data_IF_424689242352
#
_entry.id   IF_424689242352
#
_cell.length_a   1.000
_cell.length_b   1.000
_cell.length_c   1.000
_cell.angle_alpha   90.00
_cell.angle_beta   90.00
_cell.angle_gamma   90.00
#
_symmetry.space_group_name_H-M   'P 1'
#
loop_
_entity.id
_entity.type
_entity.pdbx_description
1 polymer ?
#
# COMPACT_ATOMS: atom_id res chain seq x y z
N UNK A 1 47.74 -16.38 -54.88
CA UNK A 1 47.88 -16.17 -56.44
C UNK A 1 46.92 -16.59 -56.90
N UNK A 2 46.46 -16.10 -58.06
CA UNK A 2 45.32 -16.98 -59.23
C UNK A 2 44.05 -17.60 -58.10
N UNK A 3 42.99 -16.49 -58.35
CA UNK A 3 41.88 -16.59 -59.12
C UNK A 3 40.66 -15.37 -58.29
N UNK A 4 40.97 -14.10 -58.65
CA UNK A 4 40.39 -12.59 -59.41
C UNK A 4 40.34 -13.09 -60.74
N UNK A 5 39.34 -12.38 -60.92
CA UNK A 5 39.15 -12.34 -62.72
C UNK A 5 38.32 -13.53 -63.57
N UNK A 6 37.25 -13.47 -63.96
CA UNK A 6 36.52 -13.64 -64.76
C UNK A 6 34.83 -14.09 -63.97
N UNK A 7 33.72 -13.91 -63.91
CA UNK A 7 32.58 -13.62 -65.66
C UNK A 7 31.78 -12.49 -64.64
N UNK A 8 31.86 -11.55 -65.59
CA UNK A 8 30.68 -10.41 -65.75
C UNK A 8 30.93 -10.49 -67.64
N UNK A 9 29.39 -10.63 -68.00
CA UNK A 9 28.73 -10.85 -69.46
C UNK A 9 28.05 -12.17 -69.28
N UNK A 10 26.51 -11.96 -68.88
CA UNK A 10 25.59 -12.14 -70.24
C UNK A 10 24.38 -11.42 -69.76
N UNK A 11 23.62 -10.59 -70.20
CA UNK A 11 21.92 -10.46 -69.83
C UNK A 11 21.15 -11.24 -70.63
N UNK A 12 20.08 -11.29 -70.35
CA UNK A 12 18.43 -11.76 -70.94
C UNK A 12 18.29 -13.41 -70.84
N UNK A 13 17.72 -13.15 -69.56
CA UNK A 13 16.23 -14.74 -69.43
C UNK A 13 15.77 -14.76 -68.07
N UNK A 14 14.81 -13.50 -68.21
CA UNK A 14 13.71 -14.24 -66.74
C UNK A 14 13.02 -15.71 -67.48
N UNK A 15 12.37 -16.34 -66.67
CA UNK A 15 11.51 -15.77 -65.87
C UNK A 15 11.68 -16.82 -64.65
N UNK A 16 10.81 -16.24 -63.82
CA UNK A 16 10.39 -17.10 -62.16
C UNK A 16 11.37 -17.40 -61.04
N UNK A 17 12.05 -16.04 -60.86
CA UNK A 17 12.36 -15.76 -59.34
C UNK A 17 11.01 -16.19 -58.66
N UNK A 18 10.79 -16.95 -58.20
CA UNK A 18 10.25 -17.79 -56.98
C UNK A 18 10.27 -16.28 -55.69
N UNK A 19 9.37 -15.14 -55.82
CA UNK A 19 8.91 -14.78 -54.70
C UNK A 19 8.49 -15.41 -53.32
N UNK A 20 9.05 -16.05 -52.21
CA UNK A 20 9.33 -16.47 -51.36
C UNK A 20 8.54 -15.65 -50.26
N UNK A 21 7.34 -15.11 -50.72
CA UNK A 21 6.76 -14.64 -49.29
C UNK A 21 6.62 -15.46 -48.09
N UNK A 22 7.64 -15.31 -47.15
CA UNK A 22 7.87 -16.14 -45.72
C UNK A 22 6.58 -14.93 -45.37
N UNK A 23 5.34 -15.69 -45.53
CA UNK A 23 4.19 -15.22 -44.55
C UNK A 23 4.45 -16.19 -43.22
N UNK A 24 4.96 -15.35 -42.66
CA UNK A 24 5.01 -15.71 -40.86
C UNK A 24 3.87 -15.48 -40.76
N UNK A 25 3.25 -16.37 -40.33
CA UNK A 25 1.58 -16.67 -39.57
C UNK A 25 2.18 -16.64 -38.32
N UNK A 26 2.63 -15.46 -37.61
CA UNK A 26 2.04 -15.49 -36.39
C UNK A 26 0.74 -15.97 -35.86
N UNK A 27 0.54 -17.45 -35.73
CA UNK A 27 -0.13 -18.38 -35.07
C UNK A 27 -0.73 -17.64 -33.60
N UNK A 28 -1.18 -16.10 -33.22
CA UNK A 28 -1.58 -16.27 -31.82
C UNK A 28 -2.20 -17.36 -31.52
N UNK A 29 -2.14 -18.38 -30.96
CA UNK A 29 -3.10 -19.77 -29.98
C UNK A 29 -3.00 -18.85 -28.93
N UNK A 30 -4.60 -18.26 -28.85
CA UNK A 30 -5.24 -17.95 -27.81
C UNK A 30 -5.86 -19.26 -27.56
N UNK A 31 -4.74 -19.49 -26.64
CA UNK A 31 -4.83 -20.73 -25.51
C UNK A 31 -7.20 -20.14 -24.80
N UNK A 32 -7.66 -21.16 -25.56
CA UNK A 32 -9.18 -20.87 -24.52
C UNK A 32 -8.68 -21.30 -23.40
N UNK A 33 -8.82 -20.70 -22.31
CA UNK A 33 -8.72 -20.94 -21.08
C UNK A 33 -10.02 -21.18 -20.48
N UNK A 34 -10.46 -22.77 -20.14
CA UNK A 34 -11.55 -23.16 -19.80
C UNK A 34 -11.78 -23.54 -18.23
N UNK A 35 -13.01 -22.84 -17.02
CA UNK A 35 -12.78 -23.18 -15.89
C UNK A 35 -12.54 -24.88 -15.72
N UNK A 36 -12.53 -24.88 -14.86
CA UNK A 36 -12.33 -26.02 -14.24
C UNK A 36 -13.13 -26.35 -12.74
N UNK A 37 -14.12 -27.49 -13.05
CA UNK A 37 -15.24 -27.74 -11.92
C UNK A 37 -14.13 -28.43 -10.44
N UNK A 38 -12.91 -28.30 -10.52
CA UNK A 38 -12.29 -29.18 -9.49
C UNK A 38 -10.85 -27.78 -8.87
N UNK A 39 -10.42 -28.23 -7.68
CA UNK A 39 -8.99 -27.75 -7.68
C UNK A 39 -7.95 -28.45 -8.65
N UNK A 40 -8.36 -29.91 -8.37
CA UNK A 40 -7.31 -30.85 -9.02
C UNK A 40 -7.08 -30.92 -10.20
N UNK A 41 -8.05 -30.18 -11.13
CA UNK A 41 -7.89 -30.33 -12.35
C UNK A 41 -7.54 -28.59 -13.12
N UNK A 42 -7.63 -27.66 -11.98
CA UNK A 42 -7.26 -26.14 -12.30
C UNK A 42 -5.88 -25.76 -13.26
N UNK A 43 -6.67 -24.86 -14.29
CA UNK A 43 -5.96 -24.72 -15.18
C UNK A 43 -5.10 -23.73 -14.70
N UNK A 44 -4.08 -24.32 -15.58
CA UNK A 44 -2.28 -22.85 -15.38
C UNK A 44 -2.36 -21.93 -16.24
N UNK A 45 -2.57 -20.92 -15.21
CA UNK A 45 -2.71 -19.75 -16.42
C UNK A 45 -1.18 -18.47 -15.94
N UNK A 46 -0.86 -17.58 -16.88
CA UNK A 46 0.16 -17.01 -17.17
C UNK A 46 -0.16 -15.66 -17.01
N UNK A 47 -0.19 -14.70 -16.22
CA UNK A 47 -0.64 -13.29 -16.59
C UNK A 47 0.55 -12.34 -17.20
N UNK A 48 0.30 -11.41 -18.16
CA UNK A 48 -1.59 -10.66 -17.74
C UNK A 48 -2.85 -11.85 -18.64
N UNK A 49 -3.43 -12.24 -17.70
CA UNK A 49 -5.15 -13.01 -18.49
C UNK A 49 -6.22 -12.01 -17.86
N UNK A 50 -6.83 -12.68 -19.21
CA UNK A 50 -8.52 -11.92 -19.01
C UNK A 50 -9.04 -13.66 -19.58
N UNK A 51 -9.95 -14.00 -18.38
CA UNK A 51 -10.72 -15.50 -18.86
C UNK A 51 -12.38 -14.78 -18.44
N UNK A 52 -12.98 -15.57 -19.32
CA UNK A 52 -14.57 -15.26 -19.45
C UNK A 52 -15.11 -16.60 -18.80
N UNK A 53 -16.17 -16.92 -17.91
CA UNK A 53 -16.78 -17.45 -17.27
C UNK A 53 -18.46 -17.59 -17.31
N UNK A 54 -19.08 -18.88 -17.03
CA UNK A 54 -20.15 -18.26 -16.43
C UNK A 54 -20.34 -19.25 -15.59
N UNK A 55 -20.94 -19.22 -14.27
CA UNK A 55 -21.24 -20.15 -13.28
C UNK A 55 -22.40 -20.51 -12.85
N UNK A 56 -22.39 -21.93 -12.88
CA UNK A 56 -23.49 -22.26 -12.86
C UNK A 56 -24.37 -22.49 -11.48
N UNK A 57 -25.94 -22.18 -11.64
CA UNK A 57 -26.63 -21.45 -10.70
C UNK A 57 -26.72 -22.58 -9.43
N UNK A 58 -26.51 -22.80 -7.91
CA UNK A 58 -26.30 -23.49 -7.31
C UNK A 58 -27.89 -23.96 -7.12
N UNK A 59 -27.67 -25.53 -6.94
CA UNK A 59 -28.82 -26.56 -6.88
C UNK A 59 -29.82 -26.35 -5.40
N UNK A 60 -29.14 -25.74 -4.56
CA UNK A 60 -30.18 -25.78 -3.35
C UNK A 60 -29.53 -24.92 -2.55
N UNK A 61 -30.45 -23.54 -1.56
CA UNK A 61 -30.03 -22.88 -0.75
C UNK A 61 -28.88 -23.34 0.04
N UNK A 62 -27.86 -22.17 -0.43
CA UNK A 62 -26.16 -23.07 0.40
C UNK A 62 -26.24 -22.13 1.37
N UNK A 63 -26.34 -22.23 2.55
CA UNK A 63 -26.02 -21.56 3.89
C UNK A 63 -24.77 -21.34 3.82
N UNK A 64 -24.11 -20.29 3.65
CA UNK A 64 -23.03 -19.86 3.99
C UNK A 64 -22.42 -19.59 5.56
N UNK A 65 -21.21 -20.60 5.93
CA UNK A 65 -20.59 -19.63 7.11
C UNK A 65 -20.15 -18.22 6.60
N UNK A 66 -20.67 -17.84 7.52
CA UNK A 66 -20.51 -16.19 7.05
C UNK A 66 -18.66 -15.54 7.13
N UNK A 67 -17.70 -16.84 6.83
CA UNK A 67 -16.29 -16.34 6.85
C UNK A 67 -16.07 -17.92 6.12
N UNK A 68 -15.73 -16.86 4.93
CA UNK A 68 -14.99 -18.54 3.69
C UNK A 68 -13.47 -18.99 4.26
N UNK A 69 -12.46 -17.55 5.11
CA UNK A 69 -11.49 -17.43 5.24
C UNK A 69 -11.34 -17.86 6.91
N UNK A 70 -12.16 -18.29 7.83
CA UNK A 70 -12.41 -18.09 9.13
C UNK A 70 -11.78 -19.81 9.72
N UNK A 71 -11.76 -20.78 8.67
CA UNK A 71 -11.21 -22.22 8.61
C UNK A 71 -10.02 -22.45 7.73
N UNK A 72 -9.90 -23.80 7.84
CA UNK A 72 -9.11 -24.72 6.63
C UNK A 72 -10.25 -25.49 5.77
N UNK A 73 -10.72 -25.43 4.38
CA UNK A 73 -11.65 -26.27 3.77
C UNK A 73 -10.98 -27.10 3.01
N UNK A 74 -11.85 -27.61 2.87
CA UNK A 74 -11.53 -28.75 1.46
C UNK A 74 -12.34 -28.31 0.33
N UNK A 75 -12.11 -28.82 -0.78
CA UNK A 75 -13.02 -28.61 -2.22
C UNK A 75 -14.44 -28.98 -1.96
N UNK A 76 -14.62 -30.07 -0.86
CA UNK A 76 -15.51 -30.76 -0.97
C UNK A 76 -16.71 -29.91 0.20
N UNK A 77 -16.28 -29.09 0.76
CA UNK A 77 -16.64 -28.36 1.82
C UNK A 77 -17.09 -26.59 0.62
N UNK A 78 -16.56 -26.14 -0.41
CA UNK A 78 -17.57 -25.54 -1.13
C UNK A 78 -18.49 -25.52 -2.09
N UNK A 79 -19.16 -24.79 -2.28
CA UNK A 79 -20.06 -24.37 -3.38
C UNK A 79 -20.31 -24.85 -4.75
N UNK A 80 -20.59 -25.31 -5.82
CA UNK A 80 -20.02 -25.69 -7.08
C UNK A 80 -19.15 -24.06 -7.01
N UNK A 81 -18.93 -24.14 -8.18
CA UNK A 81 -17.53 -23.15 -8.94
C UNK A 81 -17.05 -23.08 -9.65
N UNK A 82 -16.19 -22.25 -10.29
CA UNK A 82 -15.07 -22.34 -11.65
C UNK A 82 -13.59 -22.10 -10.77
N UNK A 83 -13.14 -23.14 -10.77
CA UNK A 83 -11.61 -23.21 -10.53
C UNK A 83 -10.39 -22.46 -11.61
N UNK A 84 -9.38 -22.15 -11.15
CA UNK A 84 -8.21 -21.47 -11.72
C UNK A 84 -6.90 -21.84 -10.61
N UNK A 85 -5.73 -21.84 -11.73
CA UNK A 85 -4.51 -21.92 -11.24
C UNK A 85 -3.51 -21.02 -11.44
N UNK A 86 -2.85 -20.29 -10.64
CA UNK A 86 -1.86 -19.40 -10.87
C UNK A 86 -0.59 -19.37 -10.10
N UNK A 87 0.36 -19.27 -11.14
CA UNK A 87 1.77 -19.03 -10.20
C UNK A 87 2.34 -17.91 -10.50
N UNK A 88 2.70 -16.79 -9.20
CA UNK A 88 2.91 -15.24 -9.57
C UNK A 88 4.13 -15.05 -9.94
N UNK A 89 4.75 -14.76 -11.02
CA UNK A 89 5.95 -13.70 -11.08
C UNK A 89 6.63 -12.31 -10.13
N UNK A 90 5.04 -12.36 -9.59
CA UNK A 90 5.49 -10.64 -8.65
C UNK A 90 5.25 -10.66 -7.40
N UNK A 91 5.86 -9.99 -6.49
CA UNK A 91 5.23 -10.04 -5.09
C UNK A 91 3.87 -9.57 -5.12
N UNK A 92 3.30 -8.72 -5.87
CA UNK A 92 1.97 -8.02 -5.88
C UNK A 92 1.10 -8.55 -7.45
N UNK A 93 0.27 -8.98 -6.74
CA UNK A 93 -1.13 -9.54 -8.08
C UNK A 93 -2.55 -8.50 -7.46
N UNK A 94 -3.19 -7.92 -8.61
CA UNK A 94 -4.04 -7.95 -8.46
C UNK A 94 -5.14 -8.55 -9.24
N UNK A 95 -6.69 -9.36 -8.39
CA UNK A 95 -7.52 -9.69 -9.51
C UNK A 95 -8.32 -8.70 -9.52
N UNK A 96 -8.68 -8.53 -10.77
CA UNK A 96 -10.34 -8.11 -10.94
C UNK A 96 -11.00 -8.69 -11.35
N UNK A 97 -12.35 -9.02 -11.07
CA UNK A 97 -13.50 -9.84 -11.25
C UNK A 97 -14.21 -8.73 -12.13
N UNK A 98 -14.65 -8.60 -13.57
CA UNK A 98 -15.64 -7.97 -14.09
C UNK A 98 -17.06 -8.69 -14.37
N UNK A 99 -18.06 -8.42 -14.56
CA UNK A 99 -19.05 -9.31 -14.57
C UNK A 99 -20.30 -7.79 -15.70
N UNK A 100 -21.04 -9.30 -15.47
CA UNK A 100 -22.56 -8.26 -16.42
C UNK A 100 -23.36 -8.94 -15.84
N UNK A 101 -23.93 -7.86 -14.63
CA UNK A 101 -25.36 -8.39 -14.11
C UNK A 101 -26.45 -8.50 -15.14
N UNK A 102 -27.23 -9.21 -15.00
CA UNK A 102 -28.62 -9.44 -15.34
C UNK A 102 -29.43 -9.01 -14.08
N UNK A 103 -30.80 -8.77 -14.52
CA UNK A 103 -31.80 -8.04 -13.85
C UNK A 103 -31.97 -8.91 -12.41
N UNK A 104 -31.86 -10.21 -12.52
CA UNK A 104 -31.99 -11.04 -11.85
C UNK A 104 -30.89 -11.74 -10.98
N UNK A 105 -29.62 -11.29 -11.25
CA UNK A 105 -28.54 -11.78 -10.88
C UNK A 105 -27.43 -11.03 -9.86
N UNK A 106 -26.36 -11.76 -8.80
CA UNK A 106 -25.77 -11.04 -8.00
C UNK A 106 -24.44 -11.51 -8.75
N UNK A 107 -23.71 -10.53 -8.09
CA UNK A 107 -22.04 -10.56 -8.62
C UNK A 107 -21.78 -11.99 -8.10
N UNK A 108 -20.83 -12.43 -8.69
CA UNK A 108 -19.77 -14.02 -8.45
C UNK A 108 -19.04 -12.99 -7.11
N UNK A 109 -18.90 -14.34 -6.53
CA UNK A 109 -17.74 -13.92 -5.87
C UNK A 109 -16.32 -14.73 -5.87
N UNK A 110 -15.40 -14.09 -5.20
CA UNK A 110 -13.99 -14.48 -5.79
C UNK A 110 -13.15 -14.59 -4.55
N UNK A 111 -12.64 -15.60 -4.29
CA UNK A 111 -11.37 -16.07 -2.90
C UNK A 111 -10.39 -16.69 -3.42
N UNK A 112 -9.24 -16.36 -3.00
CA UNK A 112 -8.12 -16.92 -3.39
C UNK A 112 -7.89 -17.74 -2.40
N UNK A 113 -6.89 -19.27 -2.17
CA UNK A 113 -6.88 -19.81 -2.00
C UNK A 113 -5.11 -20.37 -2.01
N UNK A 114 -4.35 -20.71 -0.78
CA UNK A 114 -3.17 -21.21 -0.87
C UNK A 114 -3.34 -22.70 -0.78
N UNK A 115 -1.89 -23.62 -0.68
CA UNK A 115 -2.15 -25.03 0.05
C UNK A 115 -2.51 -25.96 -1.18
N UNK A 116 -3.52 -27.17 -0.45
CA UNK A 116 -3.89 -27.95 -1.37
C UNK A 116 -5.16 -28.49 -0.97
N UNK A 117 -5.84 -28.89 -1.89
CA UNK A 117 -6.95 -28.54 -2.48
C UNK A 117 -7.52 -30.07 -1.18
N UNK A 118 -7.43 -30.30 -0.35
CA UNK A 118 -7.41 -31.27 0.77
C UNK A 118 -7.38 -30.05 2.11
N UNK A 119 -6.99 -28.80 1.91
CA UNK A 119 -6.57 -27.87 2.81
C UNK A 119 -5.90 -26.75 2.29
N UNK A 120 -7.21 -26.03 2.25
CA UNK A 120 -7.05 -24.93 1.43
C UNK A 120 -7.21 -23.89 2.67
N UNK A 121 -6.21 -22.98 2.18
CA UNK A 121 -6.26 -21.50 3.12
C UNK A 121 -6.51 -20.24 2.50
N UNK A 122 -7.06 -19.32 2.56
CA UNK A 122 -7.19 -18.07 2.23
C UNK A 122 -6.08 -17.20 2.52
N UNK A 123 -5.96 -16.65 1.04
CA UNK A 123 -4.53 -15.61 1.05
C UNK A 123 -4.94 -14.22 1.49
N UNK A 124 -6.03 -13.87 0.77
CA UNK A 124 -6.94 -12.46 1.19
C UNK A 124 -8.15 -12.53 1.43
N UNK A 125 -8.75 -12.26 2.75
CA UNK A 125 -10.09 -12.06 3.55
C UNK A 125 -10.03 -10.79 4.55
N UNK A 126 -10.23 -9.95 3.38
CA UNK A 126 -11.07 -8.87 4.46
C UNK A 126 -12.85 -9.05 4.68
N UNK A 127 -13.18 -9.23 6.04
CA UNK A 127 -14.25 -9.91 6.32
C UNK A 127 -15.39 -8.03 5.97
N UNK A 128 -14.55 -6.80 5.68
CA UNK A 128 -15.56 -5.73 5.66
C UNK A 128 -15.69 -5.75 4.41
N UNK A 129 -15.21 -6.11 3.46
CA UNK A 129 -15.62 -5.77 1.77
C UNK A 129 -16.54 -7.07 1.75
N UNK A 130 -17.55 -8.10 2.33
CA UNK A 130 -17.95 -9.10 1.85
C UNK A 130 -19.54 -8.91 0.64
N UNK A 131 -19.74 -7.83 0.43
CA UNK A 131 -20.52 -7.28 -0.76
C UNK A 131 -20.01 -6.55 -1.92
N UNK A 132 -20.18 -7.28 -2.83
CA UNK A 132 -19.54 -6.31 -4.39
C UNK A 132 -18.25 -6.42 -4.55
N UNK A 133 -16.97 -6.97 -3.99
CA UNK A 133 -15.25 -6.57 -4.21
C UNK A 133 -15.18 -7.04 -5.62
N UNK A 134 -15.20 -6.18 -6.60
CA UNK A 134 -14.67 -6.38 -7.98
C UNK A 134 -13.15 -6.23 -8.03
N UNK A 135 -12.38 -5.93 -7.18
CA UNK A 135 -11.00 -5.84 -7.45
C UNK A 135 -10.14 -6.55 -5.55
N UNK A 136 -9.24 -7.42 -6.13
CA UNK A 136 -8.90 -8.55 -4.76
C UNK A 136 -7.58 -8.04 -4.93
N UNK A 137 -6.50 -6.95 -3.79
CA UNK A 137 -5.45 -7.32 -4.63
C UNK A 137 -4.92 -7.92 -3.38
N UNK A 138 -3.77 -8.75 -3.78
CA UNK A 138 -3.52 -9.81 -2.72
C UNK A 138 -1.98 -9.79 -3.13
N UNK A 139 -0.98 -9.56 -1.95
CA UNK A 139 0.54 -10.11 -1.80
C UNK A 139 0.61 -11.66 -2.13
N UNK A 140 1.29 -11.99 -2.79
CA UNK A 140 2.14 -13.23 -3.36
C UNK A 140 3.33 -13.25 -3.46
N UNK A 141 3.43 -14.63 -3.22
CA UNK A 141 4.84 -15.51 -3.31
C UNK A 141 5.60 -16.02 -4.46
N UNK A 142 6.03 -15.28 -5.19
CA UNK A 142 6.61 -15.15 -6.83
C UNK A 142 7.12 -16.90 -6.71
N UNK A 143 6.30 -17.73 -7.63
CA UNK A 143 6.66 -19.32 -7.47
C UNK A 143 5.67 -20.59 -6.51
N UNK A 144 4.72 -19.98 -5.98
CA UNK A 144 3.85 -20.64 -4.80
C UNK A 144 2.64 -20.60 -5.95
N UNK A 145 1.81 -21.72 -5.84
CA UNK A 145 0.28 -22.04 -6.45
C UNK A 145 -0.84 -21.47 -5.53
N UNK A 146 -1.14 -20.62 -6.38
CA UNK A 146 -2.53 -20.24 -6.01
C UNK A 146 -3.87 -20.54 -6.74
N UNK A 147 -4.99 -21.17 -5.70
CA UNK A 147 -6.37 -21.02 -6.16
C UNK A 147 -7.35 -19.95 -6.65
N UNK A 148 -7.63 -20.03 -7.84
CA UNK A 148 -8.52 -18.63 -7.73
C UNK A 148 -10.06 -19.73 -7.47
N UNK A 149 -10.77 -19.43 -6.96
CA UNK A 149 -12.25 -19.85 -6.85
C UNK A 149 -13.17 -18.72 -7.01
N UNK A 150 -13.99 -18.65 -8.22
CA UNK A 150 -15.09 -17.99 -8.60
C UNK A 150 -16.41 -18.60 -8.50
N UNK A 151 -17.70 -17.97 -7.47
CA UNK A 151 -18.63 -18.80 -7.35
C UNK A 151 -20.03 -17.88 -7.48
N UNK A 152 -20.92 -18.75 -7.31
CA UNK A 152 -22.61 -17.44 -6.69
C UNK A 152 -23.24 -18.17 -6.33
N UNK A 153 -23.48 -17.25 -5.32
CA UNK A 153 -24.70 -17.49 -4.60
C UNK A 153 -26.21 -17.53 -4.67
N UNK A 154 -26.14 -16.98 -6.50
CA UNK A 154 -27.52 -16.45 -6.51
C UNK A 154 -27.34 -15.87 -7.85
N UNK A 155 -28.06 -17.17 -8.75
CA UNK A 155 -27.94 -17.26 -10.15
C UNK A 155 -27.19 -17.79 -10.83
N UNK A 156 -26.78 -17.53 -12.22
CA UNK A 156 -26.14 -18.05 -13.36
C UNK A 156 -24.84 -17.11 -13.69
N UNK A 157 -24.13 -16.11 -13.21
CA UNK A 157 -23.91 -14.16 -13.62
C UNK A 157 -22.56 -15.55 -14.78
N UNK A 158 -22.43 -14.56 -15.98
CA UNK A 158 -21.74 -14.54 -16.51
C UNK A 158 -20.59 -13.58 -15.83
N UNK A 159 -19.08 -14.25 -16.12
CA UNK A 159 -18.15 -12.76 -14.90
C UNK A 159 -16.77 -12.59 -16.40
N UNK A 160 -16.01 -11.94 -16.54
CA UNK A 160 -14.40 -11.87 -16.58
C UNK A 160 -13.60 -11.73 -15.57
N UNK A 161 -12.88 -12.24 -15.51
CA UNK A 161 -11.87 -12.45 -14.56
C UNK A 161 -10.51 -11.90 -15.07
N UNK A 162 -10.44 -10.46 -14.94
CA UNK A 162 -8.66 -10.44 -15.21
C UNK A 162 -7.76 -10.35 -13.97
N UNK A 163 -6.71 -10.93 -14.42
CA UNK A 163 -5.25 -11.06 -13.52
C UNK A 163 -3.87 -10.07 -14.00
N UNK A 164 -3.79 -8.79 -13.22
CA UNK A 164 -2.78 -8.25 -13.43
C UNK A 164 -1.25 -8.24 -12.10
N UNK A 165 -0.04 -8.68 -12.75
CA UNK A 165 0.91 -8.44 -11.72
C UNK A 165 1.38 -7.01 -11.49
N UNK A 166 1.90 -6.76 -10.40
CA UNK A 166 2.61 -5.49 -10.02
C UNK A 166 4.19 -5.53 -10.13
N UNK A 167 5.08 -5.16 -10.24
CA UNK A 167 6.38 -5.13 -9.66
C UNK A 167 6.39 -3.79 -7.88
N UNK A 168 6.72 -4.21 -7.23
CA UNK A 168 6.38 -3.03 -6.09
C UNK A 168 7.33 -1.68 -6.39
N UNK A 169 6.89 -0.53 -6.30
CA UNK A 169 8.24 0.43 -6.79
C UNK A 169 9.25 0.37 -5.70
N UNK A 170 10.08 0.76 -6.17
CA UNK A 170 11.94 0.89 -5.48
C UNK A 170 11.62 1.37 -4.42
N UNK A 171 10.60 2.69 -4.13
CA UNK A 171 10.92 2.63 -2.96
C UNK A 171 9.67 2.40 -1.61
N UNK A 172 9.30 1.38 -1.64
CA UNK A 172 7.94 0.74 -1.09
C UNK A 172 8.51 0.59 0.45
N UNK A 173 9.89 0.12 0.54
CA UNK A 173 10.31 0.50 1.67
C UNK A 173 11.32 1.07 2.43
N UNK A 174 11.32 1.69 3.43
CA UNK A 174 11.79 2.94 4.35
C UNK A 174 13.52 2.54 3.89
N UNK A 175 14.18 1.66 3.66
CA UNK A 175 15.84 1.49 3.46
C UNK A 175 16.09 1.76 2.29
N UNK A 176 14.71 1.94 1.19
CA UNK A 176 15.03 2.74 -0.37
C UNK A 176 14.45 3.55 -0.43
N UNK A 177 13.78 4.26 0.61
CA UNK A 177 13.28 5.67 0.20
C UNK A 177 14.16 6.50 -0.14
N UNK A 178 13.47 7.69 -1.51
CA UNK A 178 13.70 8.46 -2.23
C UNK A 178 14.48 9.25 -1.33
N UNK A 179 16.03 10.07 -1.52
CA UNK A 179 16.52 10.48 -0.60
C UNK A 179 16.44 12.17 -1.26
N UNK A 180 15.84 13.35 -0.49
CA UNK A 180 15.21 14.31 -0.83
C UNK A 180 16.52 14.88 0.25
N UNK A 181 17.36 16.55 -0.14
CA UNK A 181 18.36 17.24 0.41
C UNK A 181 17.41 18.65 0.61
N UNK A 182 18.00 19.47 1.37
CA UNK A 182 17.60 21.42 1.06
C UNK A 182 18.57 21.48 -0.43
N UNK A 183 19.60 20.85 -0.85
CA UNK A 183 19.91 21.38 -1.79
C UNK A 183 18.85 20.85 -3.36
N UNK A 184 18.21 19.95 -3.25
CA UNK A 184 17.15 19.50 -4.67
C UNK A 184 15.64 20.32 -4.11
N UNK A 185 15.86 21.11 -3.33
CA UNK A 185 14.69 22.03 -3.52
C UNK A 185 14.34 23.38 -4.16
N UNK A 186 13.52 23.61 -4.61
CA UNK A 186 12.14 22.84 -5.22
C UNK A 186 12.37 21.34 -5.72
N UNK A 187 11.51 20.67 -4.99
CA UNK A 187 11.65 19.00 -5.24
C UNK A 187 10.11 18.93 -6.18
N UNK A 188 10.45 18.09 -7.39
CA UNK A 188 9.04 17.80 -8.04
C UNK A 188 9.14 16.35 -8.62
N UNK A 189 8.80 15.32 -8.52
CA UNK A 189 8.93 14.22 -9.40
C UNK A 189 7.12 13.25 -9.28
N UNK A 190 7.19 12.41 -10.01
CA UNK A 190 6.03 11.56 -10.48
C UNK A 190 6.32 10.17 -9.65
N UNK A 191 5.43 9.58 -9.01
CA UNK A 191 5.37 8.01 -8.34
C UNK A 191 4.38 7.54 -8.50
N UNK A 192 4.21 6.37 -8.20
CA UNK A 192 3.26 5.61 -8.23
C UNK A 192 3.29 4.61 -6.86
N UNK A 193 1.85 4.38 -6.77
CA UNK A 193 1.35 3.35 -5.38
C UNK A 193 1.21 1.63 -5.86
N UNK A 194 1.45 1.79 -7.38
CA UNK A 194 0.68 0.77 -7.72
C UNK A 194 1.74 -0.71 -7.53
N UNK A 195 1.21 -1.67 -6.56
CA UNK A 195 2.41 -2.83 -6.42
C UNK A 195 3.07 -2.62 -4.81
N UNK A 196 2.62 -1.02 -4.44
CA UNK A 196 3.27 -1.23 -3.48
C UNK A 196 3.04 -1.66 -2.01
N UNK A 197 4.17 -2.39 -1.16
CA UNK A 197 4.06 -3.26 0.22
C UNK A 197 4.58 -2.64 1.08
N UNK A 198 4.18 -1.50 1.44
CA UNK A 198 4.87 -0.58 2.51
C UNK A 198 5.45 -1.66 3.40
N UNK A 199 6.75 -1.14 4.10
CA UNK A 199 7.00 -1.95 5.39
C UNK A 199 6.30 -1.36 6.68
N UNK A 200 4.89 -0.95 6.32
CA UNK A 200 4.06 0.09 7.50
C UNK A 200 4.17 -0.20 8.91
N UNK A 201 5.20 -1.45 9.31
CA UNK A 201 5.16 -1.69 10.54
C UNK A 201 6.47 -0.71 11.19
N UNK A 202 6.59 0.50 10.20
CA UNK A 202 7.73 1.52 10.90
C UNK A 202 7.15 2.59 10.23
N UNK A 203 5.73 2.67 10.47
CA UNK A 203 4.76 3.77 10.40
C UNK A 203 4.46 4.47 11.67
N UNK A 204 5.26 4.96 12.74
CA UNK A 204 5.74 5.75 13.83
C UNK A 204 4.21 7.21 13.54
N UNK A 205 3.61 7.57 12.82
CA UNK A 205 2.32 8.10 12.75
C UNK A 205 1.18 7.27 12.77
N UNK A 206 1.09 6.22 12.34
CA UNK A 206 0.28 5.57 13.03
C UNK A 206 -1.01 5.61 11.65
N UNK A 207 -0.70 5.94 10.76
CA UNK A 207 -1.51 6.09 9.61
C UNK A 207 -2.11 4.76 8.65
N UNK A 208 -3.23 4.80 8.37
CA UNK A 208 -3.32 3.51 7.44
C UNK A 208 -2.94 3.25 6.26
N UNK A 209 -1.74 3.55 6.08
CA UNK A 209 -0.56 3.49 4.82
C UNK A 209 -0.42 2.35 4.38
N UNK A 210 -0.97 1.15 4.19
CA UNK A 210 -0.07 -0.14 4.16
C UNK A 210 0.40 -0.26 2.31
N UNK A 211 -0.25 0.30 1.79
CA UNK A 211 0.43 0.17 0.14
C UNK A 211 0.78 1.80 -0.39
N UNK A 212 2.01 1.88 0.31
CA UNK A 212 2.81 3.16 0.38
C UNK A 212 4.21 3.01 -0.04
N UNK A 213 4.78 4.74 -0.04
CA UNK A 213 6.21 4.85 -0.52
C UNK A 213 6.89 5.42 0.12
N UNK A 214 8.23 5.55 -0.04
CA UNK A 214 8.40 6.28 1.24
C UNK A 214 9.66 6.98 0.66
N UNK A 215 10.01 8.68 1.39
CA UNK A 215 10.93 9.46 1.04
C UNK A 215 11.48 10.24 2.02
N UNK A 216 12.89 10.32 2.49
CA UNK A 216 13.46 10.96 3.14
C UNK A 216 13.49 12.80 2.91
N UNK A 217 13.72 13.22 3.86
CA UNK A 217 14.52 14.33 3.56
C UNK A 217 15.10 15.25 4.74
N UNK A 218 16.17 15.68 4.59
CA UNK A 218 17.09 16.39 5.27
C UNK A 218 17.53 17.77 5.53
N UNK A 219 17.48 18.88 6.07
CA UNK A 219 18.00 19.99 6.35
C UNK A 219 18.62 20.60 6.53
N UNK A 220 20.16 21.79 6.29
CA UNK A 220 21.45 22.09 6.78
C UNK A 220 20.93 23.46 7.51
N UNK A 221 19.88 23.97 7.57
CA UNK A 221 19.30 25.34 8.31
C UNK A 221 19.13 24.50 9.34
N UNK A 222 18.99 26.00 10.87
CA UNK A 222 18.63 25.63 11.95
C UNK A 222 17.49 25.55 12.40
N UNK A 223 16.06 25.86 11.12
CA UNK A 223 15.02 25.94 11.04
C UNK A 223 14.45 26.15 9.94
N UNK A 224 13.96 25.34 9.15
CA UNK A 224 13.22 25.51 7.94
C UNK A 224 11.63 24.90 7.66
N UNK A 225 10.78 25.93 7.56
CA UNK A 225 9.12 25.48 7.12
C UNK A 225 9.16 24.79 5.65
N UNK A 226 9.13 23.66 5.60
CA UNK A 226 9.20 22.98 4.61
C UNK A 226 6.83 22.83 3.99
N UNK A 227 7.20 22.70 3.01
CA UNK A 227 5.25 22.40 2.36
C UNK A 227 5.84 21.05 1.40
N UNK A 228 5.32 20.25 1.59
CA UNK A 228 4.83 18.88 0.81
C UNK A 228 3.30 18.79 -0.04
N UNK A 229 3.10 18.62 -0.83
CA UNK A 229 2.10 18.70 -1.38
C UNK A 229 2.00 17.97 -2.22
N UNK A 230 1.41 16.47 -2.43
CA UNK A 230 0.72 15.79 -3.26
C UNK A 230 -0.59 16.21 -4.29
N UNK A 231 0.03 15.76 -5.48
CA UNK A 231 -1.47 15.70 -6.51
C UNK A 231 -1.52 14.59 -6.99
N UNK A 232 -2.89 14.07 -6.68
CA UNK A 232 -3.36 13.03 -7.21
C UNK A 232 -4.29 13.11 -9.00
N UNK A 233 -4.01 12.53 -9.59
CA UNK A 233 -4.21 12.38 -11.03
C UNK A 233 -5.39 11.85 -11.39
N UNK A 234 -5.39 10.49 -10.39
CA UNK A 234 -7.03 9.96 -10.46
C UNK A 234 -7.60 10.04 -9.16
N UNK A 235 -9.01 9.73 -9.25
CA UNK A 235 -9.66 9.59 -8.23
C UNK A 235 -9.96 8.15 -7.54
N UNK A 236 -8.59 7.48 -7.77
CA UNK A 236 -8.26 5.94 -7.34
C UNK A 236 -7.82 6.21 -5.86
N UNK A 237 -6.98 7.07 -5.57
CA UNK A 237 -6.31 7.66 -4.38
C UNK A 237 -7.02 8.32 -3.66
N UNK A 238 -8.36 7.92 -3.49
CA UNK A 238 -9.00 9.08 -2.50
C UNK A 238 -8.88 8.66 -1.12
N UNK A 239 -7.89 7.95 -1.07
CA UNK A 239 -7.90 7.92 0.77
C UNK A 239 -6.37 7.48 0.60
N UNK A 240 -5.79 8.46 0.03
CA UNK A 240 -3.90 8.38 -0.07
C UNK A 240 -4.05 9.37 1.52
N UNK A 241 -3.08 9.02 2.05
CA UNK A 241 -2.62 9.29 3.46
C UNK A 241 -1.00 9.56 3.67
N UNK A 242 -0.76 10.58 4.09
CA UNK A 242 0.57 11.43 4.35
C UNK A 242 1.10 11.20 5.82
N UNK A 243 1.97 10.91 5.75
CA UNK A 243 2.98 10.72 7.61
C UNK A 243 4.13 11.70 7.74
N UNK A 244 4.56 12.28 7.92
CA UNK A 244 5.76 13.03 7.84
C UNK A 244 6.68 12.60 9.40
N UNK A 245 7.53 11.86 9.95
CA UNK A 245 8.37 11.59 10.97
C UNK A 245 9.48 11.63 11.13
N UNK A 246 10.04 11.78 12.41
CA UNK A 246 11.75 11.70 12.49
C UNK A 246 11.70 10.95 13.68
N UNK A 247 13.03 10.19 12.96
CA UNK A 247 13.64 9.57 14.49
C UNK A 247 14.28 10.14 15.26
N UNK A 248 13.93 10.05 16.32
CA UNK A 248 14.39 10.54 17.97
C UNK A 248 14.90 9.19 18.88
N UNK A 249 16.49 9.11 18.68
CA UNK A 249 16.94 8.04 19.87
C UNK A 249 16.60 6.38 18.43
N UNK A 250 15.31 5.59 19.80
CA UNK A 250 14.75 4.43 19.00
C UNK A 250 13.80 4.63 18.71
N UNK A 251 13.00 6.00 19.07
CA UNK A 251 11.51 6.46 18.84
C UNK A 251 11.08 7.00 17.45
N UNK A 252 10.29 6.50 17.21
CA UNK A 252 9.26 7.45 15.93
C UNK A 252 8.45 8.45 16.81
N UNK A 253 9.01 10.04 16.27
CA UNK A 253 8.01 11.16 16.64
C UNK A 253 7.52 11.39 15.11
N UNK A 254 5.86 11.84 15.05
CA UNK A 254 5.01 11.93 14.20
C UNK A 254 5.01 13.61 14.17
N UNK A 255 5.39 14.06 13.24
CA UNK A 255 5.63 15.84 12.97
C UNK A 255 4.30 15.94 12.12
N UNK A 256 3.90 15.43 10.89
CA UNK A 256 2.57 16.26 10.83
C UNK A 256 2.43 15.11 9.92
N UNK A 257 0.55 15.06 9.86
CA UNK A 257 -0.13 13.85 9.03
C UNK A 257 -1.19 14.94 7.90
N UNK A 258 -1.05 14.21 6.92
CA UNK A 258 -2.26 14.65 5.98
C UNK A 258 -3.53 13.71 5.48
N UNK A 259 -4.33 13.77 4.40
CA UNK A 259 -5.46 13.61 4.12
C UNK A 259 -6.03 13.77 2.50
N UNK A 260 -6.22 12.60 1.81
CA UNK A 260 -6.18 12.21 0.43
C UNK A 260 -7.60 14.49 -0.31
N UNK A 261 -8.19 14.67 0.39
CA UNK A 261 -8.99 15.99 -0.25
C UNK A 261 -8.51 17.58 -0.55
N UNK A 262 -7.04 17.59 -0.05
CA UNK A 262 -5.85 18.29 -0.19
C UNK A 262 -4.90 18.51 0.10
N UNK A 263 -3.45 17.78 0.47
CA UNK A 263 -2.68 17.19 0.94
C UNK A 263 -1.35 18.15 0.45
N UNK A 264 -1.61 19.53 1.52
CA UNK A 264 -0.95 19.88 1.17
C UNK A 264 -0.47 20.23 3.49
N UNK A 265 0.87 19.51 3.01
CA UNK A 265 1.52 19.35 4.72
C UNK A 265 2.44 20.44 4.55
N UNK A 266 2.10 20.83 6.52
CA UNK A 266 3.47 21.74 6.57
C UNK A 266 4.36 21.10 7.83
N UNK A 267 5.47 21.52 8.16
CA UNK A 267 6.09 21.24 9.47
C UNK A 267 7.56 22.30 8.91
N UNK A 268 8.21 22.06 10.50
CA UNK A 268 9.70 23.02 10.48
C UNK A 268 10.72 21.60 10.57
N UNK A 269 11.38 21.46 9.34
CA UNK A 269 12.53 20.99 9.95
C UNK A 269 13.88 21.76 10.44
N UNK A 270 14.34 20.81 11.35
CA UNK A 270 15.69 21.00 11.70
C UNK A 270 16.76 20.69 11.01
N UNK A 271 18.00 21.48 11.30
CA UNK A 271 19.31 21.08 11.02
C UNK A 271 19.34 19.59 11.52
N UNK A 272 20.04 18.93 10.33
CA UNK A 272 20.85 17.56 10.41
C UNK A 272 19.59 16.50 11.19
N UNK A 273 18.35 16.39 10.85
CA UNK A 273 17.04 15.90 11.49
C UNK A 273 16.91 15.37 10.51
N UNK A 274 16.67 13.56 10.29
CA UNK A 274 16.02 12.99 8.61
C UNK A 274 14.90 12.61 9.27
N UNK A 275 13.70 13.48 8.55
CA UNK A 275 12.78 13.30 8.07
C UNK A 275 12.57 12.18 7.25
N UNK A 276 11.43 11.22 7.25
CA UNK A 276 11.06 10.16 6.53
C UNK A 276 9.80 10.62 6.78
N UNK A 277 8.90 10.34 5.38
CA UNK A 277 7.88 10.51 4.43
C UNK A 277 6.81 9.64 3.60
N UNK A 278 6.20 8.95 4.89
CA UNK A 278 5.50 7.75 4.06
C UNK A 278 4.27 8.67 3.04
N UNK A 279 3.98 8.32 2.14
CA UNK A 279 2.83 8.34 1.37
C UNK A 279 1.87 7.41 0.74
N UNK A 280 0.82 7.02 1.07
CA UNK A 280 0.35 5.91 1.43
C UNK A 280 -1.52 5.60 1.09
N UNK A 281 -1.60 4.53 0.90
CA UNK A 281 -3.23 4.19 0.66
C UNK A 281 -3.90 3.02 1.56
N UNK A 282 -5.09 3.03 2.04
CA UNK A 282 -5.40 1.76 3.01
C UNK A 282 -5.95 0.76 2.20
N UNK A 283 -6.07 1.08 0.44
CA UNK A 283 -6.66 0.01 -0.04
C UNK A 283 -5.59 0.08 -1.64
N UNK A 284 -4.53 -0.92 -1.58
CA UNK A 284 -4.09 -1.18 -3.24
C UNK A 284 -4.93 -0.65 -3.86
N UNK A 285 -4.31 0.82 -4.10
CA UNK A 285 -4.50 1.55 -5.34
C UNK A 285 -4.41 1.46 -6.44
N UNK A 286 -4.93 1.08 -7.55
CA UNK A 286 -4.29 0.58 -8.85
C UNK A 286 -4.75 1.81 -10.10
N UNK A 287 -3.50 2.13 -10.39
CA UNK A 287 -3.77 3.43 -11.26
C UNK A 287 -3.78 4.47 -10.94
N UNK A 288 -2.63 4.73 -10.16
CA UNK A 288 -2.84 6.08 -9.13
C UNK A 288 -0.92 6.84 -9.42
N UNK A 289 -0.89 6.93 -10.36
CA UNK A 289 0.03 8.41 -10.40
C UNK A 289 0.02 9.54 -9.63
N UNK A 290 1.16 9.92 -8.79
CA UNK A 290 0.65 11.21 -8.00
C UNK A 290 1.67 11.97 -8.15
N UNK A 291 1.69 13.00 -8.33
CA UNK A 291 2.81 14.30 -8.47
C UNK A 291 3.33 14.46 -6.72
N UNK A 292 4.44 14.37 -6.26
CA UNK A 292 4.93 15.19 -4.88
C UNK A 292 5.34 16.18 -5.45
N UNK A 293 5.63 17.44 -4.93
CA UNK A 293 6.53 18.33 -4.14
C UNK A 293 6.53 18.97 -2.67
N UNK A 294 7.78 19.05 -3.22
CA UNK A 294 8.57 19.49 -2.17
C UNK A 294 9.16 20.56 -1.99
N UNK A 295 8.57 21.82 -0.79
CA UNK A 295 9.51 23.52 -1.49
C UNK A 295 9.57 23.91 0.07
N UNK A 296 10.79 24.62 0.22
CA UNK A 296 11.12 25.51 1.73
C UNK A 296 10.29 26.87 1.27
N UNK A 297 9.80 27.29 2.77
CA UNK A 297 8.77 28.87 2.79
C UNK A 297 9.96 30.02 3.03
N UNK A 298 11.53 29.49 2.99
CA UNK A 298 12.61 30.13 3.19
C UNK A 298 13.18 29.66 4.89
N UNK A 299 14.28 30.00 5.04
CA UNK A 299 14.96 30.04 6.43
C UNK A 299 14.18 31.01 7.81
N UNK A 300 14.03 30.64 8.91
CA UNK A 300 13.62 31.22 9.84
C UNK A 300 14.76 31.54 10.69
N UNK A 301 15.06 32.97 10.31
CA UNK A 301 16.44 33.44 10.89
C UNK A 301 16.02 33.77 12.65
N UNK A 302 16.66 32.70 13.54
CA UNK A 302 16.49 33.07 14.69
C UNK A 302 16.78 34.26 14.94
N UNK A 303 15.97 35.13 15.85
CA UNK A 303 16.23 36.31 16.11
C UNK A 303 17.92 37.11 16.48
N UNK A 304 18.48 37.55 15.61
CA UNK A 304 19.78 37.92 16.05
C UNK A 304 19.71 38.85 17.42
N UNK A 305 19.89 37.75 18.57
CA UNK A 305 20.18 38.75 19.52
C UNK A 305 21.08 39.82 19.74
N UNK A 306 20.56 40.63 19.42
CA UNK A 306 22.02 42.02 19.26
C UNK A 306 22.54 41.68 20.33
N UNK A 307 23.99 41.89 20.37
CA UNK A 307 24.49 41.67 21.67
C UNK A 307 25.52 42.70 21.52
N UNK A 308 24.37 43.92 21.69
CA UNK A 308 24.73 45.36 21.86
C UNK A 308 23.42 45.98 22.76
N UNK A 309 23.89 45.54 24.14
CA UNK A 309 23.41 46.23 25.49
C UNK A 309 24.76 46.27 26.01
N UNK A 310 25.27 47.35 25.53
CA UNK A 310 26.21 47.73 26.52
C UNK A 310 25.72 47.52 28.10
N UNK A 311 26.65 47.19 28.82
CA UNK A 311 26.23 46.69 30.10
C UNK A 311 26.17 48.45 31.05
N UNK A 312 24.98 48.63 31.25
CA UNK A 312 24.64 49.40 32.08
C UNK A 312 25.37 49.57 33.20
N UNK A 313 25.37 50.66 33.94
CA UNK A 313 26.44 50.39 34.68
C UNK A 313 25.82 50.13 36.27
N UNK A 314 26.67 49.42 37.10
CA UNK A 314 25.91 48.73 38.10
C UNK A 314 25.60 49.25 39.21
N UNK A 315 23.93 49.40 39.67
CA UNK A 315 23.84 50.57 40.80
C UNK A 315 24.25 49.91 42.03
N UNK A 316 25.53 50.77 42.75
CA UNK A 316 26.01 50.15 43.83
C UNK A 316 25.22 49.94 45.02
N UNK A 317 25.10 48.88 45.43
CA UNK A 317 24.56 47.94 46.15
C UNK A 317 25.23 48.02 47.65
N UNK A 318 24.43 49.01 48.48
CA UNK A 318 24.99 49.02 50.10
C UNK A 318 24.54 48.12 50.80
N UNK A 319 25.44 47.36 51.37
CA UNK A 319 25.38 46.16 52.45
C UNK A 319 24.61 46.29 53.88
N UNK A 320 23.42 45.66 53.91
CA UNK A 320 23.01 45.36 55.23
C UNK A 320 23.57 44.18 56.19
N UNK A 321 23.69 45.11 57.26
CA UNK A 321 24.53 43.94 58.66
C UNK A 321 23.85 42.72 58.54
N UNK A 322 24.74 41.63 59.15
CA UNK A 322 24.36 40.43 60.12
C UNK A 322 23.72 40.72 61.05
N UNK A 323 22.54 39.83 61.21
CA UNK A 323 22.11 39.08 62.30
C UNK A 323 22.09 37.63 62.17
N UNK A 324 22.71 37.47 63.27
CA UNK A 324 23.05 35.78 63.06
C UNK A 324 22.16 35.10 64.55
N UNK A 325 21.44 33.69 64.69
CA UNK A 325 20.64 33.40 66.23
C UNK A 325 20.62 32.05 65.17
N UNK A 326 20.31 30.95 66.46
CA UNK A 326 21.42 29.43 66.19
C UNK A 326 20.47 28.17 65.87
N UNK A 327 21.26 27.40 65.54
CA UNK A 327 21.18 25.78 65.31
C UNK A 327 19.92 25.29 65.79
N UNK A 328 19.64 23.90 65.47
CA UNK A 328 19.08 22.43 65.81
C UNK A 328 19.69 21.11 64.73
N UNK A 329 20.25 20.65 65.72
CA UNK A 329 20.86 19.12 65.50
C UNK A 329 19.46 18.17 65.81
N UNK A 330 19.54 16.94 64.44
CA UNK A 330 18.66 16.39 64.74
C UNK A 330 19.88 15.34 63.78
N UNK A 331 19.99 14.43 64.59
CA UNK A 331 20.39 12.70 64.12
C UNK A 331 19.51 12.08 63.59
N UNK A 332 19.02 10.89 62.91
CA UNK A 332 18.36 10.10 62.48
C UNK A 332 18.53 8.99 61.42
N UNK A 333 19.26 7.82 61.81
CA UNK A 333 19.91 6.91 61.25
C UNK A 333 18.87 6.08 60.57
N UNK A 334 19.05 4.97 59.16
CA UNK A 334 19.03 3.69 58.73
C UNK A 334 17.09 3.61 58.39
N UNK A 335 17.69 3.25 57.09
CA UNK A 335 17.37 1.44 56.93
C UNK A 335 17.85 1.28 55.71
N UNK A 336 18.20 0.11 55.22
CA UNK A 336 18.31 -0.85 53.81
C UNK A 336 17.12 -1.20 53.05
N UNK A 337 16.82 -0.90 52.34
CA UNK A 337 15.84 -1.95 51.64
C UNK A 337 16.32 -2.88 50.19
N UNK A 338 16.24 -4.16 50.11
CA UNK A 338 16.61 -4.79 49.54
C UNK A 338 15.84 -4.78 47.61
N UNK A 339 16.67 -5.28 46.41
CA UNK A 339 16.42 -5.08 44.97
C UNK A 339 14.95 -5.65 45.15
N UNK A 340 13.91 -4.74 44.58
CA UNK A 340 12.61 -5.53 44.08
C UNK A 340 12.96 -5.94 42.55
N UNK A 341 12.39 -7.37 42.20
CA UNK A 341 12.78 -7.65 41.38
C UNK A 341 11.41 -7.44 40.63
N UNK A 342 11.04 -6.75 38.96
CA UNK A 342 10.79 -6.72 37.96
C UNK A 342 9.28 -7.18 37.86
N UNK A 343 8.35 -6.78 37.98
CA UNK A 343 7.24 -7.60 37.38
C UNK A 343 7.06 -7.40 35.95
N UNK A 344 6.46 -8.82 35.09
CA UNK A 344 6.75 -9.13 34.02
C UNK A 344 5.48 -8.36 33.50
N UNK A 345 5.75 -7.45 31.95
CA UNK A 345 4.54 -6.81 31.19
C UNK A 345 3.65 -7.79 30.98
N UNK A 346 2.28 -7.72 31.35
CA UNK A 346 0.97 -8.20 31.49
C UNK A 346 0.40 -6.99 30.16
N UNK A 347 0.82 -7.66 29.17
CA UNK A 347 -0.33 -6.96 28.09
C UNK A 347 -1.73 -7.04 28.12
N UNK A 348 -2.63 -6.18 28.51
CA UNK A 348 -3.80 -5.87 28.24
C UNK A 348 -4.30 -5.00 26.97
N UNK A 349 -5.32 -6.02 26.81
CA UNK A 349 -6.19 -5.18 25.49
C UNK A 349 -7.17 -4.34 26.42
N UNK A 350 -7.50 -3.60 25.54
CA UNK A 350 -8.62 -3.06 25.90
C UNK A 350 -8.85 -1.43 25.03
N UNK A 351 -8.56 -1.32 23.78
CA UNK A 351 -9.05 0.10 23.07
C UNK A 351 -10.52 -0.14 22.63
N UNK A 352 -11.52 -0.74 23.08
CA UNK A 352 -12.64 -0.47 22.39
C UNK A 352 -12.88 1.50 22.11
N UNK A 353 -13.40 1.86 20.82
CA UNK A 353 -13.70 2.77 20.70
C UNK A 353 -14.90 2.49 19.33
N UNK A 354 -15.93 3.16 19.87
CA UNK A 354 -17.51 3.30 19.71
C UNK A 354 -16.92 4.31 18.32
N UNK A 355 -17.38 4.43 16.91
CA UNK A 355 -17.19 5.55 16.26
C UNK A 355 -19.02 5.50 15.70
N UNK A 356 -19.36 6.06 15.99
CA UNK A 356 -21.26 5.96 16.12
C UNK A 356 -21.45 6.77 14.17
N UNK A 357 -21.95 5.68 13.77
CA UNK A 357 -22.42 5.66 12.17
C UNK A 357 -23.67 6.87 12.58
N UNK A 358 -23.46 8.41 12.22
CA UNK A 358 -24.55 9.02 12.20
C UNK A 358 -24.81 8.95 10.21
N UNK A 359 -25.77 8.19 9.73
CA UNK A 359 -26.43 8.30 8.61
C UNK A 359 -27.70 7.55 8.16
N UNK A 360 -28.81 7.67 8.77
CA UNK A 360 -29.75 7.38 8.39
C UNK A 360 -31.03 7.99 8.16
N UNK A 361 -31.59 7.74 7.23
CA UNK A 361 -33.31 7.89 7.14
C UNK A 361 -33.16 9.40 5.83
N UNK A 362 -33.57 8.73 4.42
CA UNK A 362 -34.34 9.38 3.49
C UNK A 362 -35.27 8.55 2.80
N UNK A 363 -36.04 7.82 2.78
CA UNK A 363 -36.49 7.23 2.03
C UNK A 363 -38.03 6.77 2.82
N UNK A 364 -39.15 7.36 1.86
CA UNK A 364 -40.90 6.44 2.46
C UNK A 364 -41.37 7.60 3.44
N UNK A 365 -42.30 8.18 2.60
CA UNK A 365 -43.73 8.08 2.68
C UNK A 365 -43.99 9.66 2.14
N UNK A 366 -45.36 9.62 1.52
CA UNK A 366 -46.73 9.14 1.36
C UNK A 366 -46.71 9.50 -0.54
N UNK A 367 -47.58 9.11 -1.14
CA UNK A 367 -49.37 8.68 -0.70
C UNK A 367 -50.01 7.71 -1.91
N UNK A 368 -50.49 7.38 -1.01
CA UNK A 368 -52.26 6.55 -1.95
C UNK A 368 -53.28 7.35 -2.31
N UNK A 369 -53.33 7.32 -3.64
CA UNK A 369 -54.70 8.54 -4.01
C UNK A 369 -54.82 7.34 -5.18
#
# INVERSE_FOLDING_TARGET
MILHYLLCSFPWLAPARTLLLLAVVISHETAFVQAQGSCSAAQENVPPFEISGNIAAPTTEYNHPSALCGAAFSESDLPPGDWYSYFPKTEVALLTAGFSITLDSFPPNVVVFEGTCESLSCVNYDPLYDFFVTDVPMTTLPGSELFIYVFSEYGSPSYTLTLEEYSPPPNDKLENAVAITQDDLPFQGVFSLDGALSDFEEDGCGIDGKYGVWFTYTSTFPEEPIVLKTTVQSAAIANTVIGVQARVGDSWVCEAIGFSFDIELQWIAKANVQYYILIGDSVASLNGDFEVTLQSRGVVQSPTFSANTEPAASPSVSTPVVESLPGTSGEGSAAGNPPVAAPASRANHCFDNVFAMGLLASFFCFIVG
#
